data_IF_056267827187
#
_entry.id   IF_056267827187
#
_cell.length_a   1.000
_cell.length_b   1.000
_cell.length_c   1.000
_cell.angle_alpha   90.00
_cell.angle_beta   90.00
_cell.angle_gamma   90.00
#
_symmetry.space_group_name_H-M   'P 1'
#
loop_
_entity.id
_entity.type
_entity.pdbx_description
1 polymer ?
#
# COMPACT_ATOMS: atom_id res chain seq x y z
N UNK A 1 -8.19 25.21 -4.35
CA UNK A 1 -7.48 24.54 -4.89
C UNK A 1 -6.47 23.78 -3.83
N UNK A 2 -6.44 24.29 -2.61
CA UNK A 2 -5.47 23.85 -1.47
C UNK A 2 -6.27 22.92 -0.78
N UNK A 3 -7.54 22.95 -0.60
CA UNK A 3 -7.91 22.16 0.28
C UNK A 3 -7.98 20.40 -0.24
N UNK A 4 -8.57 21.27 -1.87
CA UNK A 4 -8.45 19.03 -2.71
C UNK A 4 -7.27 18.93 -2.46
N UNK A 5 -5.76 19.94 -2.80
CA UNK A 5 -4.69 19.15 -2.23
C UNK A 5 -4.39 18.84 -1.22
N UNK A 6 -4.19 19.32 -0.17
CA UNK A 6 -4.47 18.49 0.73
C UNK A 6 -5.14 17.10 1.17
N UNK A 7 -6.76 16.96 0.79
CA UNK A 7 -7.14 16.29 0.99
C UNK A 7 -6.37 14.54 -0.04
N UNK A 8 -5.77 14.84 -1.02
CA UNK A 8 -5.41 14.10 -1.61
C UNK A 8 -3.72 13.36 -1.31
N UNK A 9 -2.83 14.48 -0.46
CA UNK A 9 -2.07 14.48 0.04
C UNK A 9 -2.20 13.56 1.57
N UNK A 10 -3.68 13.73 2.34
CA UNK A 10 -3.94 12.87 3.33
C UNK A 10 -4.42 11.26 3.03
N UNK A 11 -4.82 11.47 1.58
CA UNK A 11 -5.32 10.09 0.90
C UNK A 11 -4.00 9.66 0.67
N UNK A 12 -2.87 10.09 0.52
CA UNK A 12 -1.54 9.25 -0.44
C UNK A 12 -1.22 8.88 1.00
N UNK A 13 -0.66 9.38 1.84
CA UNK A 13 0.07 8.96 3.46
C UNK A 13 -0.78 7.54 3.52
N UNK A 14 -2.45 7.64 4.14
CA UNK A 14 -3.25 6.44 4.03
C UNK A 14 -2.97 5.54 3.38
N UNK A 15 -2.61 5.66 1.98
CA UNK A 15 -3.04 4.27 0.76
C UNK A 15 -1.41 3.57 1.52
N UNK A 16 -0.26 4.87 1.04
CA UNK A 16 1.07 4.39 1.81
C UNK A 16 1.13 3.36 3.16
N UNK A 17 0.36 4.32 3.71
CA UNK A 17 0.43 3.37 5.28
C UNK A 17 -0.57 1.85 5.08
N UNK A 18 -1.19 1.88 4.75
CA UNK A 18 -1.98 0.78 4.48
C UNK A 18 -1.22 -0.42 3.61
N UNK A 19 -0.65 -0.01 2.72
CA UNK A 19 0.15 -1.07 1.57
C UNK A 19 1.31 -1.41 2.56
N UNK A 20 2.11 -0.78 3.57
CA UNK A 20 2.69 -1.32 4.79
C UNK A 20 2.39 -1.85 5.51
N UNK A 21 1.53 -1.76 6.20
CA UNK A 21 0.59 -2.72 7.21
C UNK A 21 0.37 -4.04 6.65
N UNK A 22 -0.21 -4.40 5.26
CA UNK A 22 -0.59 -5.49 4.52
C UNK A 22 1.11 -5.92 4.40
N UNK A 23 2.10 -5.23 4.09
CA UNK A 23 3.45 -6.06 3.53
C UNK A 23 3.91 -6.74 5.43
N UNK A 24 3.95 -6.06 5.88
CA UNK A 24 3.58 -6.67 7.96
C UNK A 24 3.46 -7.71 7.87
N UNK A 25 1.80 -7.77 8.22
CA UNK A 25 0.93 -8.64 8.27
C UNK A 25 1.37 -9.53 6.73
N UNK A 26 1.39 -9.80 5.74
CA UNK A 26 2.12 -10.69 5.12
C UNK A 26 3.21 -11.78 5.50
N UNK A 27 3.79 -10.68 6.20
CA UNK A 27 5.54 -11.52 6.37
C UNK A 27 5.17 -12.41 7.83
N UNK A 28 4.44 -12.06 8.66
CA UNK A 28 3.79 -12.94 9.85
C UNK A 28 2.86 -14.21 9.42
N UNK A 29 2.17 -13.91 8.56
CA UNK A 29 1.48 -15.05 7.87
C UNK A 29 2.79 -15.91 6.61
N UNK A 30 3.91 -15.69 6.09
CA UNK A 30 4.95 -16.59 5.76
C UNK A 30 5.65 -16.89 6.16
N UNK A 31 6.09 -16.41 7.38
CA UNK A 31 6.96 -16.81 7.97
C UNK A 31 6.15 -18.01 9.16
N UNK A 32 4.78 -17.91 9.55
CA UNK A 32 4.20 -18.51 9.99
C UNK A 32 3.89 -19.79 9.73
N UNK A 33 3.62 -19.65 8.57
CA UNK A 33 3.67 -20.78 7.61
C UNK A 33 4.97 -21.83 7.13
N UNK A 34 6.00 -20.88 7.04
CA UNK A 34 7.21 -21.77 6.68
C UNK A 34 7.38 -22.45 8.16
N UNK A 35 7.36 -22.05 9.34
CA UNK A 35 8.04 -22.70 10.48
C UNK A 35 6.73 -23.98 10.98
N UNK A 36 5.39 -23.81 10.26
CA UNK A 36 4.45 -25.07 10.36
C UNK A 36 4.30 -25.44 9.17
N UNK A 37 5.12 -25.47 8.53
CA UNK A 37 4.65 -26.40 6.91
C UNK A 37 3.86 -26.75 6.07
N UNK A 38 3.01 -25.23 6.19
CA UNK A 38 1.61 -24.66 6.21
C UNK A 38 2.51 -24.09 4.85
N UNK A 39 1.81 -24.87 3.87
CA UNK A 39 2.30 -23.93 2.17
C UNK A 39 1.19 -22.95 1.54
N UNK A 40 -0.10 -23.44 2.22
CA UNK A 40 -0.95 -22.33 1.70
C UNK A 40 -0.88 -20.87 2.94
N UNK A 41 -0.83 -20.75 3.51
CA UNK A 41 -0.39 -19.73 4.78
C UNK A 41 0.95 -19.02 4.26
N UNK A 42 2.12 -20.01 3.67
CA UNK A 42 3.08 -19.08 3.06
C UNK A 42 2.83 -18.29 1.70
N UNK A 43 1.61 -18.80 0.90
CA UNK A 43 1.37 -18.16 -0.26
C UNK A 43 0.31 -17.30 0.07
N UNK A 44 -0.04 -17.67 0.80
CA UNK A 44 -1.05 -16.21 1.56
C UNK A 44 -0.23 -15.06 2.00
N UNK A 45 0.91 -15.21 2.77
CA UNK A 45 1.72 -14.25 3.36
C UNK A 45 2.30 -13.52 2.38
N UNK A 46 2.85 -14.22 1.44
CA UNK A 46 3.58 -13.58 0.13
C UNK A 46 2.67 -13.09 -0.86
N UNK A 47 1.66 -13.23 -1.41
CA UNK A 47 0.96 -12.56 -1.96
C UNK A 47 0.13 -11.22 -1.66
N UNK A 48 -0.16 -11.49 -0.08
CA UNK A 48 -0.36 -9.90 0.72
C UNK A 48 0.83 -9.24 0.92
N UNK A 49 2.05 -9.47 0.79
CA UNK A 49 3.28 -9.11 0.56
C UNK A 49 3.63 -8.38 -0.53
N UNK A 50 3.12 -8.67 -1.73
CA UNK A 50 3.18 -8.16 -3.34
C UNK A 50 2.06 -7.02 -3.12
N UNK A 51 1.16 -7.56 -2.73
CA UNK A 51 -0.40 -6.33 -3.20
C UNK A 51 -0.22 -5.43 -2.00
N UNK A 52 0.15 -5.67 -0.77
CA UNK A 52 0.36 -4.51 0.10
C UNK A 52 1.66 -3.65 -0.33
N UNK A 53 2.91 -3.73 -0.80
CA UNK A 53 3.61 -3.44 -2.38
C UNK A 53 2.83 -2.63 -3.01
N UNK A 54 2.15 -2.61 -3.86
CA UNK A 54 1.97 -2.78 -5.02
C UNK A 54 0.64 -1.57 -4.53
N UNK A 55 0.29 -2.19 -4.03
CA UNK A 55 -1.06 -0.22 -3.33
C UNK A 55 -0.07 0.35 -2.63
N UNK A 56 0.57 0.33 -2.03
CA UNK A 56 1.69 1.49 -1.13
C UNK A 56 2.58 2.51 -1.96
N UNK A 57 3.04 1.69 -3.11
CA UNK A 57 3.50 2.33 -4.30
C UNK A 57 3.01 2.75 -5.39
N UNK A 58 1.76 2.12 -5.91
CA UNK A 58 0.94 2.75 -7.11
C UNK A 58 0.17 3.18 -6.94
N UNK A 59 -1.00 3.23 -5.59
CA UNK A 59 -1.73 4.08 -5.09
C UNK A 59 -0.94 5.70 -4.42
N UNK A 60 0.11 5.72 -4.26
CA UNK A 60 0.86 6.45 -3.81
C UNK A 60 1.08 7.71 -4.26
N UNK A 61 1.45 6.63 -6.05
CA UNK A 61 2.02 7.27 -6.68
C UNK A 61 0.41 8.42 -8.05
N UNK A 62 -0.15 7.20 -7.98
CA UNK A 62 -1.70 7.86 -8.55
C UNK A 62 -1.85 8.95 -7.77
N UNK A 63 -1.80 9.34 -6.43
CA UNK A 63 -2.16 10.32 -5.53
C UNK A 63 -1.32 11.38 -6.03
N UNK A 64 -0.05 11.29 -6.00
CA UNK A 64 1.06 12.33 -6.66
C UNK A 64 0.78 13.02 -8.04
N UNK A 65 -0.03 11.84 -8.60
CA UNK A 65 0.26 12.16 -10.36
C UNK A 65 -1.26 13.45 -9.99
N UNK A 66 -2.82 12.84 -9.39
CA UNK A 66 -3.82 14.25 -8.76
C UNK A 66 -3.56 14.97 -8.00
N UNK A 67 -2.36 15.44 -7.79
CA UNK A 67 -1.82 16.12 -6.61
C UNK A 67 -1.20 17.43 -7.80
N UNK A 68 -0.19 16.85 -8.96
CA UNK A 68 0.02 17.63 -9.61
C UNK A 68 -0.75 18.10 -11.01
N UNK A 69 -1.79 17.34 -11.49
CA UNK A 69 -2.89 17.59 -12.32
C UNK A 69 -3.92 19.00 -11.42
N UNK A 70 -4.31 18.63 -10.17
CA UNK A 70 -4.92 19.83 -9.32
C UNK A 70 -3.78 20.94 -9.33
N UNK A 71 -2.75 21.12 -9.33
CA UNK A 71 -1.69 22.54 -8.71
C UNK A 71 -1.81 22.67 -10.62
N UNK A 72 -1.88 22.07 -11.65
CA UNK A 72 -1.35 22.87 -13.12
C UNK A 72 -2.87 23.67 -13.57
N UNK A 73 -4.03 23.23 -12.99
CA UNK A 73 -5.32 24.18 -13.34
C UNK A 73 -5.78 25.32 -12.66
N UNK A 74 -4.77 25.29 -11.52
CA UNK A 74 -4.62 26.11 -10.36
C UNK A 74 -3.91 27.74 -10.35
#
# INVERSE_FOLDING_TARGET
MDTAVKVFQIVQAVVGITGLVWVLAGIIDFFGGRNNNDSMRQEKGANAMINGGAIGVIGAAVCQAIIAALQAIS
#
